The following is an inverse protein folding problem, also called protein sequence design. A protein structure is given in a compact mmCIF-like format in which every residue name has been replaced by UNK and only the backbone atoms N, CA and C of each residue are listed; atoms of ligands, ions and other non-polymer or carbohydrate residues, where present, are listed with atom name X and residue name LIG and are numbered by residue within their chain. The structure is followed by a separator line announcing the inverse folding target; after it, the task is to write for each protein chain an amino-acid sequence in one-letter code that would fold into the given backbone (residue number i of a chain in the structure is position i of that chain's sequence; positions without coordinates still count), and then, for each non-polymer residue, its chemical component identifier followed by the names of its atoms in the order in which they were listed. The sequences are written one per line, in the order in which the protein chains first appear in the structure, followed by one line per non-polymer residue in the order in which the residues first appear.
data_IF_262449266493
#
_entry.id   IF_262449266493
#
_cell.length_a   1.000
_cell.length_b   1.000
_cell.length_c   1.000
_cell.angle_alpha   90.00
_cell.angle_beta   90.00
_cell.angle_gamma   90.00
#
_symmetry.space_group_name_H-M   'P 1'
#
loop_
_entity.id
_entity.type
_entity.pdbx_description
1 polymer ?
#
# COMPACT_ATOMS: atom_id res chain seq x y z
N UNK A 1 5.41 18.33 -48.33
CA UNK A 1 5.17 16.60 -47.65
C UNK A 1 4.87 16.25 -45.95
N UNK A 2 3.63 16.77 -45.68
CA UNK A 2 2.69 15.32 -45.98
C UNK A 2 3.23 14.62 -44.71
N UNK A 3 2.90 14.10 -43.34
CA UNK A 3 1.11 13.93 -43.13
C UNK A 3 1.40 12.98 -41.88
N UNK A 4 0.25 13.96 -41.10
CA UNK A 4 -0.63 12.87 -40.48
C UNK A 4 0.31 11.46 -39.13
N UNK A 5 -0.40 11.48 -38.07
CA UNK A 5 -1.32 11.73 -37.64
C UNK A 5 -1.82 11.92 -35.85
N UNK A 6 -2.57 12.25 -34.81
CA UNK A 6 -2.73 12.64 -33.73
C UNK A 6 -3.01 11.81 -32.63
N UNK A 7 -2.91 11.44 -31.24
CA UNK A 7 -3.49 11.19 -30.25
C UNK A 7 -3.66 12.40 -29.11
N UNK A 8 -5.29 12.53 -29.04
CA UNK A 8 -5.94 11.44 -28.45
C UNK A 8 -5.93 12.31 -26.69
N UNK A 9 -6.06 12.85 -26.03
CA UNK A 9 -6.15 13.02 -24.80
C UNK A 9 -6.85 14.39 -23.75
N UNK A 10 -6.79 15.14 -24.58
CA UNK A 10 -7.15 16.40 -24.48
C UNK A 10 -9.07 16.53 -24.22
N UNK A 11 -9.25 15.94 -22.99
CA UNK A 11 -10.87 16.25 -22.66
C UNK A 11 -11.13 16.15 -21.13
N UNK A 12 -10.76 17.25 -20.82
CA UNK A 12 -11.01 18.22 -19.33
C UNK A 12 -10.50 18.88 -19.28
N UNK A 13 -11.07 20.34 -20.11
CA UNK A 13 -10.89 21.54 -19.54
C UNK A 13 -11.50 22.54 -21.06
N UNK A 14 -12.79 22.66 -20.58
CA UNK A 14 -13.54 23.05 -21.29
C UNK A 14 -13.90 24.59 -20.92
N UNK A 15 -12.76 25.49 -21.14
CA UNK A 15 -12.84 26.72 -20.80
C UNK A 15 -13.79 27.32 -21.69
N UNK A 16 -14.91 27.70 -21.57
CA UNK A 16 -16.16 28.80 -22.16
C UNK A 16 -15.27 29.44 -22.25
N UNK A 17 -15.18 29.97 -23.62
CA UNK A 17 -14.59 31.41 -24.65
C UNK A 17 -16.09 31.61 -24.98
N UNK A 18 -16.43 32.99 -24.62
CA UNK A 18 -17.57 33.73 -24.99
C UNK A 18 -17.42 33.99 -25.97
N UNK A 19 -17.54 33.78 -27.07
CA UNK A 19 -18.47 33.92 -28.52
C UNK A 19 -20.21 34.33 -28.39
N UNK A 20 -19.96 36.00 -29.12
CA UNK A 20 -21.32 36.19 -28.67
C UNK A 20 -21.86 35.69 -30.02
N UNK A 21 -22.75 34.73 -30.14
CA UNK A 21 -23.89 34.10 -30.49
C UNK A 21 -25.24 34.39 -30.12
N UNK A 22 -26.15 35.54 -30.38
CA UNK A 22 -27.45 35.48 -30.17
C UNK A 22 -28.06 34.16 -30.44
N UNK A 23 -28.45 32.78 -30.43
CA UNK A 23 -29.59 31.84 -30.41
C UNK A 23 -30.78 32.38 -29.32
N UNK A 24 -31.65 32.19 -30.35
CA UNK A 24 -33.13 32.50 -29.49
C UNK A 24 -33.49 30.65 -29.10
N UNK A 25 -32.93 30.60 -27.96
CA UNK A 25 -32.87 29.28 -27.09
C UNK A 25 -34.70 29.28 -27.06
N UNK A 26 -35.69 28.39 -27.87
CA UNK A 26 -37.29 28.12 -27.81
C UNK A 26 -36.89 26.88 -26.38
N UNK A 27 -36.89 27.65 -24.93
CA UNK A 27 -37.39 26.73 -24.29
C UNK A 27 -38.60 26.78 -24.02
N UNK A 28 -39.49 25.72 -24.94
CA UNK A 28 -40.80 25.01 -24.24
C UNK A 28 -39.98 23.81 -23.08
N UNK A 29 -40.04 24.04 -21.90
CA UNK A 29 -40.02 23.67 -20.76
C UNK A 29 -41.62 22.46 -20.79
N UNK A 30 -41.37 21.18 -21.14
CA UNK A 30 -42.53 20.14 -20.65
C UNK A 30 -42.92 21.14 -19.37
N UNK A 31 -44.39 20.97 -18.78
CA UNK A 31 -44.69 21.31 -17.72
C UNK A 31 -44.88 20.03 -17.14
N UNK A 32 -43.60 19.76 -16.75
CA UNK A 32 -43.45 18.66 -15.33
C UNK A 32 -44.51 18.85 -14.59
N UNK A 33 -45.42 18.08 -13.99
CA UNK A 33 -46.06 17.97 -13.04
C UNK A 33 -45.20 17.85 -11.48
N UNK A 34 -45.82 18.64 -10.44
CA UNK A 34 -45.27 18.22 -9.65
C UNK A 34 -45.20 17.02 -8.68
N UNK A 35 -46.24 16.30 -9.50
CA UNK A 35 -46.67 14.79 -9.01
C UNK A 35 -45.20 14.11 -9.40
N UNK A 36 -45.06 14.16 -10.20
CA UNK A 36 -43.53 13.51 -11.11
C UNK A 36 -42.38 13.29 -10.74
N UNK A 37 -41.95 14.66 -9.76
CA UNK A 37 -40.81 14.18 -8.83
C UNK A 37 -40.90 13.92 -7.66
N UNK A 38 -41.94 14.17 -6.95
CA UNK A 38 -42.55 13.17 -6.07
C UNK A 38 -42.43 11.61 -6.49
N UNK A 39 -42.53 11.06 -7.12
CA UNK A 39 -42.50 9.85 -7.68
C UNK A 39 -40.80 9.30 -8.10
N UNK A 40 -40.09 10.06 -8.27
CA UNK A 40 -38.98 9.76 -8.28
C UNK A 40 -37.99 9.83 -7.35
N UNK A 41 -37.89 10.89 -6.54
CA UNK A 41 -37.69 10.70 -5.06
C UNK A 41 -38.42 9.96 -4.18
N UNK A 42 -39.24 9.02 -4.39
CA UNK A 42 -39.86 8.03 -3.59
C UNK A 42 -39.07 6.85 -4.28
N UNK A 43 -38.85 6.71 -5.41
CA UNK A 43 -38.25 5.66 -6.24
C UNK A 43 -36.81 5.61 -5.78
N UNK A 44 -36.08 6.72 -5.56
CA UNK A 44 -34.63 6.68 -5.46
C UNK A 44 -34.55 6.15 -3.68
N UNK A 45 -35.65 6.72 -3.07
CA UNK A 45 -35.45 6.48 -1.39
C UNK A 45 -35.93 4.61 -1.30
N UNK A 46 -36.55 4.33 -1.97
CA UNK A 46 -36.89 2.74 -1.41
C UNK A 46 -35.55 1.89 -2.15
N UNK A 47 -35.22 2.39 -3.38
CA UNK A 47 -33.46 1.83 -3.72
C UNK A 47 -32.95 2.16 -2.60
N UNK A 48 -32.31 2.78 -2.41
CA UNK A 48 -31.46 3.36 -1.14
C UNK A 48 -31.61 2.56 -0.01
N UNK A 49 -33.24 2.63 0.46
CA UNK A 49 -33.59 1.52 1.64
C UNK A 49 -33.48 0.11 1.41
N UNK A 50 -33.44 -0.48 0.12
CA UNK A 50 -33.19 -1.47 -0.03
C UNK A 50 -32.10 -1.83 -0.27
N UNK A 51 -30.79 -0.88 -0.63
CA UNK A 51 -29.24 -1.08 -0.83
C UNK A 51 -29.13 -1.08 0.59
N UNK A 52 -29.50 -0.23 1.73
CA UNK A 52 -29.24 -0.17 3.30
C UNK A 52 -29.30 -1.86 3.98
N UNK A 53 -30.39 -2.08 3.50
CA UNK A 53 -30.74 -3.20 4.61
C UNK A 53 -30.41 -4.61 3.48
N UNK A 54 -29.82 -4.35 2.55
CA UNK A 54 -29.15 -5.83 1.88
C UNK A 54 -27.60 -5.27 2.38
N UNK A 55 -26.67 -4.12 2.54
CA UNK A 55 -25.63 -4.08 3.27
C UNK A 55 -25.38 -4.46 4.88
N UNK A 56 -26.82 -4.34 5.59
CA UNK A 56 -26.90 -4.34 6.77
C UNK A 56 -27.16 -6.40 6.99
N UNK A 57 -27.87 -6.62 6.01
CA UNK A 57 -28.11 -8.09 6.21
C UNK A 57 -26.61 -8.77 5.78
N UNK A 58 -25.65 -8.82 4.27
CA UNK A 58 -24.42 -8.66 4.59
C UNK A 58 -23.28 -8.82 5.59
N UNK A 59 -23.52 -7.64 6.03
CA UNK A 59 -22.73 -7.35 7.44
C UNK A 59 -23.31 -8.14 8.85
N UNK A 60 -24.07 -8.42 9.01
CA UNK A 60 -25.07 -9.21 9.81
C UNK A 60 -24.29 -10.78 9.28
N UNK A 61 -24.83 -11.35 8.09
CA UNK A 61 -24.52 -12.68 8.17
C UNK A 61 -22.45 -12.76 8.08
N UNK A 62 -21.84 -12.40 7.89
CA UNK A 62 -20.35 -11.90 8.45
C UNK A 62 -20.02 -12.05 9.97
N UNK A 63 -21.08 -11.09 10.00
CA UNK A 63 -20.71 -10.87 12.08
C UNK A 63 -21.14 -12.95 12.25
N UNK A 64 -22.57 -13.38 11.74
CA UNK A 64 -23.02 -14.49 12.06
C UNK A 64 -21.88 -15.82 11.80
N UNK A 65 -21.33 -15.31 11.02
CA UNK A 65 -20.38 -16.47 10.35
C UNK A 65 -19.19 -16.41 11.11
N UNK A 66 -18.79 -15.95 12.03
CA UNK A 66 -18.05 -15.86 13.22
C UNK A 66 -18.82 -17.16 14.42
N UNK A 67 -18.18 -18.15 14.02
CA UNK A 67 -19.24 -19.23 14.96
C UNK A 67 -18.25 -18.54 16.50
N UNK A 68 -19.02 -18.13 17.62
CA UNK A 68 -19.19 -17.89 19.04
C UNK A 68 -18.90 -19.44 19.65
N UNK A 69 -17.66 -19.77 19.14
CA UNK A 69 -17.12 -21.34 19.83
C UNK A 69 -17.02 -21.09 21.46
N UNK A 70 -18.46 -20.68 21.99
CA UNK A 70 -17.95 -20.97 23.24
C UNK A 70 -19.43 -22.40 23.75
N UNK A 71 -18.19 -23.11 24.80
CA UNK A 71 -19.13 -24.17 25.44
C UNK A 71 -19.44 -25.05 24.50
N UNK A 72 -18.65 -26.22 24.65
CA UNK A 72 -19.00 -27.67 25.66
C UNK A 72 -17.82 -28.30 25.25
N UNK A 73 -16.91 -28.03 26.11
CA UNK A 73 -16.31 -29.37 26.96
C UNK A 73 -15.01 -29.23 28.23
N UNK A 74 -15.55 -28.89 29.66
CA UNK A 74 -14.53 -29.01 30.28
C UNK A 74 -13.11 -29.91 29.69
N UNK A 75 -12.20 -29.48 29.80
CA UNK A 75 -10.42 -29.66 30.00
C UNK A 75 -9.57 -28.86 30.54
N UNK A 76 -9.20 -28.79 31.71
CA UNK A 76 -8.40 -27.41 32.37
C UNK A 76 -6.66 -28.16 32.21
N UNK A 77 -6.83 -28.04 31.11
CA UNK A 77 -5.41 -27.60 30.15
C UNK A 77 -5.02 -26.20 30.69
N UNK A 78 -3.97 -26.00 30.91
CA UNK A 78 -3.51 -24.88 31.15
C UNK A 78 -3.27 -24.18 29.40
N UNK A 79 -4.28 -22.65 29.49
CA UNK A 79 -4.12 -22.14 28.17
C UNK A 79 -2.44 -21.82 28.04
N UNK A 80 -1.67 -22.42 27.52
CA UNK A 80 -0.44 -21.68 26.71
C UNK A 80 -1.14 -20.66 25.88
N UNK A 81 -1.02 -19.31 26.53
CA UNK A 81 -1.33 -18.32 25.18
C UNK A 81 -0.29 -18.94 24.16
N UNK A 82 -0.95 -19.21 23.18
CA UNK A 82 -0.43 -19.76 21.69
C UNK A 82 0.44 -17.81 21.24
N UNK A 83 1.89 -18.29 21.84
CA UNK A 83 2.54 -17.04 21.24
C UNK A 83 2.70 -16.99 19.70
N UNK A 84 1.82 -16.06 19.26
CA UNK A 84 1.92 -15.74 17.79
C UNK A 84 3.31 -16.21 17.18
N UNK A 85 3.69 -16.27 16.11
CA UNK A 85 4.63 -16.16 15.49
C UNK A 85 4.98 -15.07 15.41
N UNK A 86 6.34 -14.24 15.43
CA UNK A 86 6.30 -12.73 14.58
C UNK A 86 6.38 -12.52 13.02
N UNK A 87 5.96 -11.90 12.80
CA UNK A 87 5.46 -11.62 11.61
C UNK A 87 6.50 -10.04 11.05
N UNK A 88 6.28 -9.89 9.78
CA UNK A 88 7.13 -9.08 9.19
C UNK A 88 6.17 -8.94 8.12
N UNK A 89 5.80 -7.26 7.66
CA UNK A 89 4.70 -6.56 7.10
C UNK A 89 6.08 -5.83 6.29
N UNK A 90 6.45 -5.83 5.00
CA UNK A 90 7.12 -5.40 3.91
C UNK A 90 6.52 -4.36 2.96
N UNK A 91 6.68 -3.16 3.04
CA UNK A 91 6.25 -2.55 2.33
C UNK A 91 7.08 -1.23 1.39
N UNK A 92 6.63 -1.76 -0.03
CA UNK A 92 7.25 -0.78 -0.97
C UNK A 92 6.48 -0.68 -2.24
N UNK A 93 7.30 0.59 -2.91
CA UNK A 93 6.28 1.08 -3.63
C UNK A 93 6.91 0.09 -4.58
N UNK A 94 6.01 -0.18 -6.15
CA UNK A 94 6.38 -0.67 -7.09
C UNK A 94 7.68 0.29 -7.81
N UNK A 95 8.39 -0.22 -8.43
CA UNK A 95 10.08 0.51 -9.17
C UNK A 95 10.17 -0.40 -9.88
N UNK A 96 11.55 0.35 -10.61
CA UNK A 96 12.37 -0.55 -11.37
C UNK A 96 12.37 -1.65 -11.05
N UNK A 97 12.61 -3.14 -12.37
CA UNK A 97 12.64 -4.69 -12.45
C UNK A 97 13.93 -5.02 -11.39
N UNK A 98 14.85 -4.25 -11.10
CA UNK A 98 16.14 -4.90 -10.61
C UNK A 98 16.05 -4.57 -8.97
N UNK A 99 15.12 -3.58 -8.86
CA UNK A 99 14.67 -3.13 -6.99
C UNK A 99 13.62 -4.39 -7.06
N UNK A 100 12.46 -4.59 -8.18
CA UNK A 100 11.72 -5.48 -7.49
C UNK A 100 12.35 -7.31 -7.28
N UNK A 101 13.36 -7.55 -8.14
CA UNK A 101 14.00 -8.51 -7.67
C UNK A 101 14.64 -8.69 -6.62
N UNK A 102 15.38 -6.90 -6.23
CA UNK A 102 16.26 -7.65 -4.79
C UNK A 102 15.21 -7.82 -3.64
N UNK A 103 14.08 -7.00 -4.09
CA UNK A 103 13.06 -6.69 -2.86
C UNK A 103 12.25 -8.63 -2.49
N UNK A 104 12.30 -9.48 -3.68
CA UNK A 104 11.78 -11.02 -3.77
C UNK A 104 13.24 -11.49 -2.87
N UNK A 105 14.75 -11.20 -3.04
CA UNK A 105 15.48 -12.23 -2.27
C UNK A 105 15.75 -10.95 -1.04
N UNK A 106 15.39 -10.22 -0.67
CA UNK A 106 15.03 -9.80 0.77
C UNK A 106 13.91 -10.27 1.43
N UNK A 107 12.92 -10.82 1.21
CA UNK A 107 11.92 -11.31 1.41
C UNK A 107 12.30 -12.91 2.03
N UNK A 108 12.95 -13.57 0.67
CA UNK A 108 13.63 -15.00 1.18
C UNK A 108 14.56 -15.01 2.57
N UNK A 109 15.42 -13.89 2.24
CA UNK A 109 16.28 -13.62 3.32
C UNK A 109 15.94 -13.37 4.92
N UNK A 110 14.51 -12.43 4.97
CA UNK A 110 13.92 -12.48 5.98
C UNK A 110 13.26 -13.95 6.57
N UNK A 111 12.52 -14.54 5.52
CA UNK A 111 11.64 -16.03 5.80
C UNK A 111 12.65 -16.79 6.00
N UNK A 112 14.19 -16.96 5.96
CA UNK A 112 14.77 -18.06 6.53
C UNK A 112 15.69 -17.83 7.30
N UNK A 113 16.10 -16.35 7.53
CA UNK A 113 17.06 -16.26 8.67
C UNK A 113 16.10 -15.92 9.94
N UNK A 114 15.34 -15.64 10.05
CA UNK A 114 14.16 -15.30 11.19
C UNK A 114 13.24 -16.29 11.31
N UNK A 115 12.58 -17.43 10.84
CA UNK A 115 11.54 -18.05 10.50
C UNK A 115 10.69 -17.38 10.60
N UNK A 116 10.37 -16.47 10.26
CA UNK A 116 9.26 -15.37 9.92
C UNK A 116 7.98 -15.39 8.68
N UNK A 117 7.09 -14.97 8.95
CA UNK A 117 6.05 -15.15 7.72
C UNK A 117 6.25 -13.59 7.63
N UNK A 118 6.89 -13.45 6.54
CA UNK A 118 6.83 -12.01 5.42
C UNK A 118 5.38 -11.82 5.08
N UNK A 119 4.55 -10.72 4.97
CA UNK A 119 3.69 -10.57 3.68
C UNK A 119 4.36 -8.93 3.34
N UNK A 120 4.27 -9.47 1.77
CA UNK A 120 4.52 -8.12 1.27
C UNK A 120 3.96 -8.23 0.10
N UNK A 121 3.20 -6.98 -0.34
CA UNK A 121 1.91 -6.11 -1.48
C UNK A 121 2.70 -7.00 -2.59
N UNK A 122 3.68 -7.50 -3.18
CA UNK A 122 4.30 -7.99 -4.29
C UNK A 122 4.21 -9.18 -4.54
N UNK A 123 4.02 -10.20 -3.26
CA UNK A 123 4.07 -11.76 -3.25
C UNK A 123 3.26 -12.33 -4.16
N UNK A 124 2.83 -13.04 -5.49
CA UNK A 124 2.47 -13.35 -6.18
C UNK A 124 1.48 -14.20 -5.81
N UNK A 125 1.91 -15.65 -4.74
CA UNK A 125 1.44 -16.26 -3.75
C UNK A 125 -0.08 -15.98 -2.97
N UNK A 126 0.16 -14.60 -2.97
CA UNK A 126 -0.54 -13.92 -2.14
C UNK A 126 -2.03 -13.01 -2.62
N UNK A 127 -1.55 -12.58 -3.48
CA UNK A 127 -2.54 -11.85 -4.51
C UNK A 127 -3.91 -12.31 -4.78
N UNK A 128 -4.62 -13.75 -5.19
CA UNK A 128 -6.07 -14.02 -4.28
C UNK A 128 -6.44 -13.37 -3.28
N UNK A 129 -5.25 -13.56 -1.74
CA UNK A 129 -6.08 -13.09 -0.94
C UNK A 129 -5.84 -10.95 -0.74
N UNK A 130 -5.05 -10.57 -1.17
CA UNK A 130 -4.97 -9.31 -1.21
C UNK A 130 -6.29 -8.79 -2.42
N UNK A 131 -6.47 -9.27 -3.51
CA UNK A 131 -7.64 -9.09 -4.55
C UNK A 131 -8.74 -9.06 -3.58
N UNK A 132 -9.11 -10.30 -2.94
CA UNK A 132 -10.36 -10.32 -2.07
C UNK A 132 -10.51 -9.21 -0.90
N UNK A 133 -9.90 -9.29 -0.10
CA UNK A 133 -9.69 -7.99 1.04
C UNK A 133 -9.71 -6.79 0.90
N UNK A 134 -8.84 -6.57 -0.17
CA UNK A 134 -8.46 -4.89 -0.17
C UNK A 134 -7.92 -4.23 0.57
N UNK A 135 -7.95 -3.19 1.26
CA UNK A 135 -7.32 -2.36 2.38
C UNK A 135 -7.64 -3.12 3.46
N UNK A 136 -8.60 -3.96 4.12
CA UNK A 136 -9.19 -4.73 5.26
C UNK A 136 -7.49 -5.72 5.21
N UNK A 137 -6.83 -6.32 4.01
CA UNK A 137 -5.45 -7.33 3.98
C UNK A 137 -4.88 -6.23 4.82
N UNK A 138 -4.47 -5.02 4.56
CA UNK A 138 -3.24 -4.21 4.67
C UNK A 138 -4.02 -3.82 5.99
N UNK A 139 -5.13 -3.26 6.70
CA UNK A 139 -5.05 -3.01 8.13
C UNK A 139 -4.84 -4.27 9.24
N UNK A 140 -5.09 -5.44 8.77
CA UNK A 140 -5.39 -6.51 9.53
C UNK A 140 -3.59 -7.04 9.53
N UNK A 141 -2.87 -7.24 8.79
CA UNK A 141 -1.52 -7.05 8.67
C UNK A 141 -0.76 -6.27 9.36
N UNK A 142 -1.04 -4.91 9.63
CA UNK A 142 -0.21 -3.70 10.14
C UNK A 142 -1.01 -3.93 11.26
N UNK A 143 -1.83 -3.76 11.78
CA UNK A 143 -2.39 -3.49 13.32
C UNK A 143 -2.28 -4.66 14.09
N UNK A 144 -2.05 -5.98 13.59
CA UNK A 144 -1.86 -7.39 14.54
C UNK A 144 -0.47 -7.22 15.76
N UNK A 145 0.07 -7.64 17.08
CA UNK A 145 0.80 -6.63 17.66
C UNK A 145 1.98 -6.96 17.54
N UNK A 146 1.77 -8.54 16.86
CA UNK A 146 3.82 -9.89 16.78
C UNK A 146 3.82 -8.79 15.26
N UNK A 147 3.25 -7.94 14.43
CA UNK A 147 3.83 -7.65 13.37
C UNK A 147 4.70 -6.74 13.35
N UNK A 148 5.66 -6.85 12.56
CA UNK A 148 7.02 -5.70 12.63
C UNK A 148 6.76 -4.82 11.00
N UNK A 149 6.85 -3.60 11.03
CA UNK A 149 6.34 -3.34 9.73
C UNK A 149 7.70 -2.56 8.68
N UNK A 150 8.45 -3.04 7.65
CA UNK A 150 9.95 -2.50 6.76
C UNK A 150 9.05 -1.71 6.42
N UNK A 151 9.42 -0.59 6.25
CA UNK A 151 8.82 0.43 5.14
C UNK A 151 10.10 0.67 4.38
N UNK A 152 10.38 0.44 2.83
CA UNK A 152 11.82 0.58 2.02
C UNK A 152 11.42 1.96 1.51
N UNK A 153 11.93 3.16 1.90
CA UNK A 153 12.28 4.02 0.90
C UNK A 153 12.73 4.18 -0.08
N UNK A 154 11.92 4.25 -1.64
CA UNK A 154 13.10 4.27 -2.30
C UNK A 154 12.23 6.13 -3.07
N UNK A 155 12.71 6.64 -4.10
CA UNK A 155 11.95 7.81 -4.98
C UNK A 155 10.73 8.16 -4.96
N UNK A 156 10.52 6.81 -5.38
CA UNK A 156 8.97 6.41 -5.53
C UNK A 156 8.16 6.82 -4.64
N UNK A 157 8.57 5.89 -3.62
CA UNK A 157 7.56 5.74 -2.13
C UNK A 157 7.55 7.29 -1.46
N UNK A 158 8.78 8.27 -2.12
CA UNK A 158 8.90 9.46 -1.71
C UNK A 158 7.80 10.73 -1.98
N UNK A 159 7.91 10.07 -3.21
CA UNK A 159 7.03 10.89 -4.34
C UNK A 159 5.68 10.96 -3.82
N UNK A 160 5.01 9.35 -3.30
CA UNK A 160 3.71 9.62 -2.98
C UNK A 160 3.72 9.80 -1.74
N UNK A 161 4.68 9.61 -0.63
CA UNK A 161 4.61 10.56 0.50
C UNK A 161 4.22 11.57 0.02
N UNK A 162 5.25 12.61 -0.32
CA UNK A 162 5.17 14.57 -1.08
C UNK A 162 3.63 14.33 -1.32
N UNK A 163 2.92 13.72 -1.61
CA UNK A 163 1.59 13.76 -2.82
C UNK A 163 0.61 13.42 -1.71
N UNK A 164 0.77 12.63 -0.39
CA UNK A 164 -0.36 12.99 0.22
C UNK A 164 -0.11 14.05 1.50
N UNK A 165 0.87 14.39 1.46
CA UNK A 165 1.62 15.44 2.07
C UNK A 165 1.18 17.15 1.59
N UNK A 166 1.23 17.06 0.58
CA UNK A 166 0.94 18.10 -0.32
C UNK A 166 -0.37 18.29 -0.98
N UNK A 167 -1.30 17.27 -1.34
CA UNK A 167 -2.75 17.12 -1.68
C UNK A 167 -2.09 17.19 -3.51
N UNK A 168 -1.64 16.99 -3.50
CA UNK A 168 -1.01 16.89 -5.18
C UNK A 168 -0.79 15.24 -5.59
N UNK A 169 -1.75 15.03 -5.42
CA UNK A 169 -1.49 12.94 -6.37
C UNK A 169 -0.82 13.20 -7.24
N UNK A 170 0.42 12.05 -7.34
CA UNK A 170 0.82 11.46 -8.52
C UNK A 170 -0.01 9.76 -9.18
N UNK A 171 0.20 9.17 -10.21
CA UNK A 171 0.52 7.90 -10.23
C UNK A 171 0.79 7.37 -11.09
N UNK A 172 1.36 6.20 -11.08
CA UNK A 172 1.87 5.26 -12.08
C UNK A 172 1.65 5.56 -13.98
N UNK A 173 1.98 5.47 -14.46
CA UNK A 173 1.79 5.78 -16.22
C UNK A 173 1.17 4.56 -16.52
N UNK A 174 1.31 3.53 -15.86
CA UNK A 174 1.22 2.51 -15.54
C UNK A 174 0.38 1.51 -14.55
N UNK A 175 -0.83 1.80 -14.48
CA UNK A 175 -1.38 1.29 -12.61
C UNK A 175 -1.57 -0.43 -13.08
N UNK A 176 -1.37 -0.62 -11.82
CA UNK A 176 -1.22 -2.16 -11.21
C UNK A 176 -2.59 -2.29 -9.82
N UNK A 177 -3.59 -3.13 -9.82
CA UNK A 177 -4.38 -3.13 -8.45
C UNK A 177 -3.70 -2.77 -7.12
N UNK A 178 -2.19 -3.48 -7.13
CA UNK A 178 -1.52 -3.08 -5.64
C UNK A 178 -1.28 -2.49 -5.95
N UNK A 179 -0.94 -1.34 -6.63
CA UNK A 179 -0.27 0.43 -6.31
C UNK A 179 -1.20 0.94 -5.45
N UNK A 180 -3.09 0.49 -5.50
CA UNK A 180 -3.46 1.29 -4.52
C UNK A 180 -3.33 0.44 -3.29
N UNK A 181 -3.21 -0.44 -2.92
CA UNK A 181 -2.88 -1.54 -2.17
C UNK A 181 -1.19 -0.83 -1.75
N UNK A 182 -0.71 -0.61 -2.08
CA UNK A 182 0.28 0.12 -1.53
C UNK A 182 0.30 1.35 -1.07
N UNK A 183 0.00 2.60 -1.24
CA UNK A 183 -0.94 3.83 -1.47
C UNK A 183 -1.35 3.84 -0.44
N UNK A 184 -2.73 2.64 0.14
CA UNK A 184 -3.30 2.69 1.43
C UNK A 184 -2.88 2.04 2.62
N UNK A 185 -1.38 1.29 1.98
CA UNK A 185 -0.56 0.87 3.33
C UNK A 185 0.11 2.06 3.75
N UNK A 186 0.82 2.92 3.11
CA UNK A 186 1.53 3.85 3.04
C UNK A 186 1.24 5.08 3.59
N UNK A 187 -0.25 5.48 3.28
CA UNK A 187 -1.35 6.57 4.19
C UNK A 187 -1.71 5.78 5.29
N UNK A 188 -2.05 4.61 5.47
CA UNK A 188 -2.06 4.04 6.77
C UNK A 188 -0.88 4.25 7.85
N UNK A 189 0.11 3.02 7.38
CA UNK A 189 1.91 3.56 8.34
C UNK A 189 1.86 4.90 9.13
N UNK A 190 1.38 6.20 7.88
CA UNK A 190 1.72 7.79 8.28
C UNK A 190 0.68 8.26 9.38
N UNK A 191 -0.12 7.36 9.36
CA UNK A 191 -1.28 8.01 10.11
C UNK A 191 -1.06 7.30 11.32
N UNK A 192 -0.41 6.07 11.01
CA UNK A 192 -0.41 5.55 12.62
C UNK A 192 0.75 5.80 13.12
N UNK A 193 2.41 6.21 12.54
CA UNK A 193 3.03 6.69 13.28
C UNK A 193 2.81 8.07 14.04
N UNK A 194 2.03 9.19 13.22
CA UNK A 194 1.68 10.38 14.05
C UNK A 194 0.34 9.94 15.14
N UNK A 195 -0.28 9.38 15.06
CA UNK A 195 -1.11 9.00 16.14
C UNK A 195 -0.70 8.39 17.63
N UNK A 196 0.13 7.57 17.13
CA UNK A 196 0.27 6.36 18.03
C UNK A 196 2.11 6.31 18.18
N UNK A 197 2.67 7.29 19.07
CA UNK A 197 3.91 7.72 18.88
C UNK A 197 4.19 6.34 19.64
N UNK A 198 3.65 5.51 20.88
CA UNK A 198 4.53 4.48 21.85
C UNK A 198 4.16 2.90 20.72
N UNK A 199 3.70 3.08 20.03
CA UNK A 199 3.65 1.95 18.23
C UNK A 199 4.95 2.09 17.27
N UNK A 200 5.79 3.35 17.65
CA UNK A 200 6.55 3.55 16.71
C UNK A 200 7.91 2.86 16.63
N UNK A 201 8.17 2.33 17.54
CA UNK A 201 9.28 1.01 17.64
C UNK A 201 9.07 -0.24 16.27
N UNK A 202 7.74 -0.51 16.00
CA UNK A 202 6.40 -1.12 15.41
C UNK A 202 7.75 -1.17 13.93
N UNK A 203 7.53 0.48 13.35
CA UNK A 203 8.13 0.77 12.28
C UNK A 203 9.45 0.98 11.72
N UNK A 204 10.20 0.34 10.89
CA UNK A 204 11.65 0.64 10.69
C UNK A 204 11.36 1.01 9.36
N UNK A 205 12.32 1.93 8.47
CA UNK A 205 12.28 2.59 7.49
C UNK A 205 14.20 2.03 7.09
N UNK A 206 13.64 1.07 5.99
CA UNK A 206 14.93 0.60 5.35
C UNK A 206 14.98 1.34 3.85
N UNK A 207 16.34 1.58 3.03
CA UNK A 207 16.70 1.84 1.86
C UNK A 207 17.79 1.07 1.49
N UNK A 208 17.85 1.27 -0.13
CA UNK A 208 19.24 1.03 -0.46
C UNK A 208 20.20 1.71 -0.45
N UNK A 209 21.46 1.34 -0.32
CA UNK A 209 22.51 2.25 0.01
C UNK A 209 22.97 1.88 -1.93
N UNK A 210 22.29 3.30 -2.70
CA UNK A 210 23.00 3.37 -3.59
C UNK A 210 22.88 4.87 -3.61
N UNK A 211 23.51 5.68 -5.01
CA UNK A 211 22.57 6.86 -5.51
C UNK A 211 21.30 7.46 -5.51
N UNK A 212 21.28 8.64 -5.04
CA UNK A 212 19.74 8.85 -5.32
C UNK A 212 19.41 8.14 -4.57
N UNK A 213 19.36 6.65 -4.28
CA UNK A 213 18.54 6.31 -2.62
C UNK A 213 18.63 7.04 -0.85
N UNK A 214 19.83 7.50 -1.03
CA UNK A 214 20.07 8.45 0.36
C UNK A 214 19.83 9.62 0.47
N UNK A 215 19.18 10.13 -0.51
CA UNK A 215 18.37 11.38 0.16
C UNK A 215 16.54 11.12 0.11
N UNK A 216 16.48 9.72 0.04
CA UNK A 216 14.87 9.47 -0.14
C UNK A 216 14.90 9.49 1.40
N UNK A 217 14.43 10.59 2.11
CA UNK A 217 13.68 10.19 3.35
C UNK A 217 11.84 10.35 3.35
N UNK A 218 11.80 9.45 4.01
CA UNK A 218 10.29 9.46 4.33
C UNK A 218 9.71 10.32 5.53
N UNK A 219 9.42 11.41 5.62
CA UNK A 219 9.68 12.47 6.39
C UNK A 219 8.64 12.18 7.81
N UNK A 220 7.22 11.27 7.35
CA UNK A 220 6.77 10.91 8.11
C UNK A 220 6.79 10.27 9.41
N UNK A 221 8.07 9.80 8.97
CA UNK A 221 8.88 8.52 9.89
C UNK A 221 10.11 8.98 10.46
N UNK A 222 10.59 10.38 10.06
CA UNK A 222 11.84 10.48 10.71
C UNK A 222 12.09 10.97 12.01
N UNK A 223 10.52 11.68 12.84
CA UNK A 223 11.26 12.06 14.56
C UNK A 223 11.04 10.57 15.13
N UNK A 224 10.98 9.59 14.37
CA UNK A 224 10.30 8.19 15.39
C UNK A 224 10.94 6.99 14.90
N UNK A 225 11.45 6.90 13.76
CA UNK A 225 11.89 5.21 13.18
C UNK A 225 13.74 5.46 13.00
N UNK A 226 14.55 4.16 13.12
CA UNK A 226 15.76 4.19 12.83
C UNK A 226 15.66 3.85 11.35
N UNK A 227 16.67 4.63 10.16
CA UNK A 227 16.56 4.31 9.19
C UNK A 227 17.89 3.71 8.91
N UNK A 228 18.03 2.45 8.22
CA UNK A 228 18.98 1.10 7.69
C UNK A 228 18.59 1.41 6.26
N UNK A 229 20.59 1.18 5.67
CA UNK A 229 20.66 1.51 4.53
C UNK A 229 21.29 0.13 4.39
N UNK A 230 20.36 -0.51 3.47
CA UNK A 230 20.77 -1.98 2.61
C UNK A 230 21.24 -1.87 1.55
N UNK A 231 22.53 -2.76 1.63
CA UNK A 231 22.82 -3.97 2.95
C UNK A 231 23.56 -3.82 3.91
N UNK A 232 24.44 -2.68 3.91
CA UNK A 232 25.59 -2.17 5.10
C UNK A 232 24.52 -2.54 6.44
N UNK A 233 23.45 -2.07 7.15
CA UNK A 233 22.62 -2.27 8.03
C UNK A 233 21.87 -3.40 8.17
N UNK A 234 21.86 -4.50 7.02
CA UNK A 234 21.29 -5.14 7.60
C UNK A 234 21.06 -6.02 8.78
N UNK A 235 22.51 -6.38 8.76
CA UNK A 235 22.44 -7.05 10.75
C UNK A 235 21.84 -6.74 11.71
N UNK A 236 21.75 -4.72 11.57
CA UNK A 236 21.49 -3.96 12.54
C UNK A 236 19.88 -4.19 12.27
N UNK A 237 19.42 -4.05 11.16
CA UNK A 237 17.57 -4.69 10.69
C UNK A 237 17.17 -6.06 11.47
N UNK A 238 17.77 -6.66 10.94
CA UNK A 238 17.72 -8.05 11.41
C UNK A 238 17.26 -8.14 12.95
N UNK A 239 18.67 -7.59 13.41
CA UNK A 239 18.51 -7.41 15.15
C UNK A 239 17.25 -6.64 15.71
N UNK A 240 16.69 -5.85 15.34
CA UNK A 240 15.97 -5.13 15.52
C UNK A 240 14.70 -5.51 15.88
N UNK A 241 14.29 -6.19 13.73
CA UNK A 241 13.05 -6.72 13.59
C UNK A 241 12.78 -8.55 15.04
N UNK A 242 13.71 -8.91 15.46
CA UNK A 242 14.13 -9.91 16.32
C UNK A 242 13.87 -9.78 17.62
N UNK A 243 13.86 -8.10 18.05
CA UNK A 243 13.72 -7.67 19.31
C UNK A 243 15.17 -7.63 20.33
N UNK A 244 16.21 -7.68 20.04
CA UNK A 244 17.26 -7.87 20.89
C UNK A 244 17.55 -9.64 21.36
N UNK A 245 16.73 -10.87 20.61
CA UNK A 245 17.61 -11.97 20.76
C UNK A 245 18.55 -12.62 20.15
N UNK A 246 19.76 -12.57 20.39
CA UNK A 246 20.97 -12.89 19.47
C UNK A 246 20.33 -13.72 18.30
N UNK A 247 20.65 -13.24 17.41
CA UNK A 247 20.19 -14.36 15.78
C UNK A 247 21.29 -15.65 16.23
N UNK A 248 20.81 -17.08 16.29
CA UNK A 248 21.76 -17.45 16.47
C UNK A 248 22.30 -18.34 15.52
N UNK A 249 21.97 -17.50 14.21
CA UNK A 249 22.25 -17.98 12.39
C UNK A 249 23.22 -17.21 11.55
N UNK A 250 24.45 -17.99 11.48
CA UNK A 250 25.11 -16.36 10.84
C UNK A 250 24.64 -15.35 8.96
N UNK A 251 24.16 -14.29 9.70
CA UNK A 251 23.60 -13.72 8.66
C UNK A 251 24.34 -13.74 6.88
N UNK A 252 25.11 -13.96 7.43
CA UNK A 252 26.80 -14.07 6.30
C UNK A 252 26.59 -14.95 5.32
N UNK A 253 26.04 -16.22 5.74
CA UNK A 253 25.48 -17.38 5.29
C UNK A 253 24.41 -17.22 3.88
N UNK A 254 23.47 -16.11 3.98
CA UNK A 254 22.34 -16.07 3.01
C UNK A 254 21.93 -14.82 2.97
N UNK A 255 23.03 -13.80 3.16
CA UNK A 255 22.92 -12.59 2.64
C UNK A 255 23.44 -12.49 1.15
N UNK A 256 24.35 -13.50 0.83
CA UNK A 256 25.04 -13.75 -1.02
C UNK A 256 23.81 -13.32 -2.30
N UNK A 257 22.43 -13.30 -2.22
CA UNK A 257 21.81 -13.55 -3.18
C UNK A 257 20.87 -11.96 -3.19
N UNK A 258 20.47 -11.72 -1.83
CA UNK A 258 20.18 -10.62 -1.77
C UNK A 258 21.20 -9.32 -2.50
N UNK A 259 22.59 -9.12 -1.33
CA UNK A 259 23.50 -8.14 -1.95
C UNK A 259 24.07 -8.21 -2.99
N UNK A 260 23.55 -9.84 -4.16
CA UNK A 260 24.17 -9.49 -5.22
C UNK A 260 22.82 -8.38 -6.32
N UNK A 261 21.62 -8.96 -5.94
CA UNK A 261 20.43 -7.90 -6.01
C UNK A 261 20.69 -6.53 -6.33
N UNK A 262 20.95 -6.35 -4.65
CA UNK A 262 20.90 -5.21 -4.66
C UNK A 262 22.48 -4.64 -5.20
N UNK A 263 23.06 -4.72 -5.35
CA UNK A 263 24.12 -4.58 -6.55
C UNK A 263 23.77 -3.79 -8.34
N UNK A 264 23.20 -5.08 -8.14
CA UNK A 264 22.32 -5.06 -9.72
C UNK A 264 21.35 -4.05 -10.00
N UNK A 265 20.87 -3.52 -8.80
CA UNK A 265 19.52 -2.41 -9.19
C UNK A 265 20.32 -0.98 -8.92
N UNK A 266 21.80 -1.14 -7.68
CA UNK A 266 22.60 0.20 -7.33
C UNK A 266 22.94 0.76 -9.00
N UNK A 267 23.93 -0.90 -9.66
CA UNK A 267 24.44 -0.42 -11.10
C UNK A 267 23.43 0.09 -11.74
N UNK A 268 22.31 -0.53 -11.67
CA UNK A 268 20.90 0.03 -13.04
C UNK A 268 20.60 1.66 -12.73
N UNK A 269 20.79 1.81 -11.76
CA UNK A 269 20.23 3.42 -11.13
C UNK A 269 21.13 4.07 -11.36
N UNK A 270 22.31 3.97 -11.47
CA UNK A 270 23.95 4.38 -11.84
C UNK A 270 23.89 4.52 -13.34
N UNK A 271 23.16 3.85 -14.28
CA UNK A 271 23.22 3.90 -15.53
C UNK A 271 22.25 5.01 -16.37
N UNK A 272 20.81 4.92 -15.22
CA UNK A 272 19.27 5.19 -15.67
C UNK A 272 18.99 6.19 -14.69
N UNK A 273 19.34 7.61 -14.73
CA UNK A 273 19.15 8.23 -13.76
C UNK A 273 17.97 9.09 -14.20
N UNK A 274 17.13 8.84 -15.34
CA UNK A 274 15.88 8.92 -15.17
C UNK A 274 14.85 8.84 -15.44
N UNK A 275 14.91 7.16 -14.29
CA UNK A 275 14.07 6.10 -15.19
C UNK A 275 12.90 5.97 -14.28
N UNK A 276 12.88 7.07 -12.80
CA UNK A 276 11.16 7.62 -12.41
C UNK A 276 10.52 8.35 -13.36
N UNK A 277 10.75 8.88 -14.62
CA UNK A 277 10.12 9.27 -15.47
C UNK A 277 9.45 8.46 -16.15
N UNK A 278 9.95 7.44 -16.36
CA UNK A 278 9.34 6.39 -17.08
C UNK A 278 8.41 5.25 -16.68
N UNK A 279 8.26 5.89 -15.20
CA UNK A 279 7.51 5.02 -14.28
C UNK A 279 6.00 5.57 -14.01
N UNK A 280 6.41 7.23 -13.21
CA UNK A 280 5.46 8.45 -12.73
C UNK A 280 5.22 9.15 -13.46
N UNK A 281 3.91 9.78 -13.27
CA UNK A 281 3.24 10.82 -13.84
C UNK A 281 3.52 12.03 -13.05
#
# INVERSE_FOLDING_TARGET
MNNSDPCVWEICNLEIKNETGRYKATTEHPKRSPLSWLMVVFAMGAIAAVCVSLYMRAKKNLIQRYPNTANTLRDDGPCENLIESPQVFLLYARDCLPFMDAMVEFRNLLERTMDVKVFDIWDDRRREEMDANGEIWVLNNISAENTQVVVMATPISQIFENGFLSGKKRGYLEPDSRDDIFLSALHTCIRMTATHSNRCRKFMVARMNCIGCNENILTSFKPLCTIYSLPIHLDHLLSHIHNSRPLQIGVQRYEGPFRKKAEEFEKYVSMNQSYIEDIIN
#
